data_IF_396525154266
#
_entry.id   IF_396525154266
#
_cell.length_a   1.000
_cell.length_b   1.000
_cell.length_c   1.000
_cell.angle_alpha   90.00
_cell.angle_beta   90.00
_cell.angle_gamma   90.00
#
_symmetry.space_group_name_H-M   'P 1'
#
loop_
_entity.id
_entity.type
_entity.pdbx_description
1 polymer ?
#
# COMPACT_ATOMS: atom_id res chain seq x y z
N UNK A 1 -1.02 -25.75 7.57
CA UNK A 1 -2.24 -25.85 6.48
C UNK A 1 -2.15 -24.15 4.93
N UNK A 2 -1.29 -23.65 4.99
CA UNK A 2 -0.57 -22.57 3.62
C UNK A 2 -0.49 -23.65 2.80
N UNK A 3 1.08 -23.88 2.94
CA UNK A 3 1.86 -24.90 2.24
C UNK A 3 1.34 -25.65 1.51
N UNK A 4 -0.19 -26.62 2.27
CA UNK A 4 -0.72 -27.69 1.73
C UNK A 4 -1.70 -26.79 0.30
N UNK A 5 -2.18 -25.54 0.53
CA UNK A 5 -2.80 -24.76 -0.05
C UNK A 5 -2.70 -24.33 -1.30
N UNK A 6 -1.39 -23.63 -1.32
CA UNK A 6 -0.15 -22.66 -2.12
C UNK A 6 1.07 -23.57 -2.72
N UNK A 7 1.32 -24.52 -2.06
CA UNK A 7 2.43 -25.07 -1.95
C UNK A 7 3.44 -24.51 -1.67
N UNK A 8 4.68 -25.25 -1.74
CA UNK A 8 6.12 -24.56 -0.70
C UNK A 8 6.22 -23.34 -0.54
N UNK A 9 6.38 -22.67 -2.24
CA UNK A 9 6.60 -21.48 -1.80
C UNK A 9 5.75 -19.71 -1.06
N UNK A 10 4.55 -20.34 -0.02
CA UNK A 10 3.62 -19.70 0.25
C UNK A 10 4.31 -18.92 1.08
N UNK A 11 5.28 -19.34 2.08
CA UNK A 11 5.80 -18.33 3.07
C UNK A 11 6.83 -17.63 2.82
N UNK A 12 7.82 -17.57 1.31
CA UNK A 12 7.83 -16.68 0.93
C UNK A 12 7.07 -15.47 0.51
N UNK A 13 6.10 -15.63 -0.11
CA UNK A 13 4.65 -14.98 -0.72
C UNK A 13 4.16 -14.05 0.53
N UNK A 14 3.97 -15.05 1.65
CA UNK A 14 3.26 -13.97 3.13
C UNK A 14 4.63 -12.94 3.26
N UNK A 15 5.76 -13.29 3.50
CA UNK A 15 6.62 -12.35 3.89
C UNK A 15 6.49 -11.29 2.89
N UNK A 16 6.50 -11.61 1.18
CA UNK A 16 6.58 -10.23 0.91
C UNK A 16 5.70 -9.52 0.95
N UNK A 17 4.24 -9.95 0.66
CA UNK A 17 3.08 -9.32 0.91
C UNK A 17 2.99 -8.24 2.54
N UNK A 18 3.74 -9.23 3.34
CA UNK A 18 3.32 -8.26 4.71
C UNK A 18 4.15 -7.57 4.90
N UNK A 19 5.28 -7.25 4.37
CA UNK A 19 6.28 -5.95 4.47
C UNK A 19 6.51 -5.70 2.75
N UNK A 20 5.54 -4.95 2.29
CA UNK A 20 5.89 -5.16 0.47
C UNK A 20 6.83 -3.26 0.02
N UNK A 21 7.31 -3.87 -0.76
CA UNK A 21 8.13 -2.92 -1.30
C UNK A 21 7.02 -1.90 -1.60
N UNK A 22 8.18 -0.36 -2.27
CA UNK A 22 7.32 0.46 -2.52
C UNK A 22 6.33 0.18 -3.83
N UNK A 23 6.81 -0.62 -4.62
CA UNK A 23 6.31 -0.61 -5.94
C UNK A 23 5.12 -2.07 -5.90
N UNK A 24 5.37 -2.57 -5.09
CA UNK A 24 4.21 -3.03 -4.55
C UNK A 24 3.36 -2.92 -4.05
N UNK A 25 3.19 -2.22 -2.65
CA UNK A 25 2.70 -1.18 -1.78
C UNK A 25 1.48 -0.28 -3.27
N UNK A 26 2.80 0.46 -4.15
CA UNK A 26 1.71 1.10 -5.31
C UNK A 26 0.51 0.45 -5.70
N UNK A 27 1.21 -0.70 -6.33
CA UNK A 27 0.22 -1.78 -6.87
C UNK A 27 -0.93 -2.43 -6.51
N UNK A 28 -0.76 -2.53 -5.14
CA UNK A 28 -1.94 -3.21 -3.98
C UNK A 28 -3.01 -1.42 -3.88
N UNK A 29 -2.43 -0.20 -4.08
CA UNK A 29 -3.54 0.62 -3.85
C UNK A 29 -4.06 0.99 -5.30
N UNK A 30 -4.14 0.41 -6.12
CA UNK A 30 -4.72 0.31 -7.30
C UNK A 30 -6.12 -0.30 -7.09
N UNK A 31 -5.82 -1.63 -6.75
CA UNK A 31 -6.88 -2.53 -6.69
C UNK A 31 -8.01 -2.08 -6.35
N UNK A 32 -9.40 -2.18 -7.09
CA UNK A 32 -10.75 -1.95 -7.08
C UNK A 32 -10.67 -0.57 -6.86
N UNK A 33 -9.74 0.73 -6.99
CA UNK A 33 -9.86 1.78 -7.25
C UNK A 33 -10.66 2.21 -9.29
N UNK A 34 -10.71 1.44 -9.66
CA UNK A 34 -11.70 1.49 -10.85
C UNK A 34 -12.22 0.34 -11.68
N UNK A 35 -13.15 0.44 -12.23
CA UNK A 35 -14.00 -0.33 -13.08
C UNK A 35 -13.06 -0.81 -14.82
N UNK A 36 -12.31 -0.01 -14.70
CA UNK A 36 -11.56 0.20 -15.92
C UNK A 36 -10.18 -1.03 -16.05
N UNK A 37 -10.17 -1.55 -16.94
CA UNK A 37 -8.81 -2.51 -16.98
C UNK A 37 -7.69 -1.27 -17.33
N UNK A 38 -6.72 -1.21 -16.19
CA UNK A 38 -5.06 -0.87 -15.85
C UNK A 38 -4.40 -1.92 -16.81
N UNK A 39 -4.09 -1.03 -18.28
CA UNK A 39 -2.29 -1.67 -18.87
C UNK A 39 -0.97 -1.22 -18.52
N UNK A 40 -0.63 -0.46 -17.95
CA UNK A 40 0.30 0.24 -17.60
C UNK A 40 0.19 1.19 -16.15
N UNK A 41 0.99 1.05 -15.85
CA UNK A 41 1.02 2.29 -14.39
C UNK A 41 2.38 2.40 -13.89
N UNK A 42 2.38 3.96 -13.76
CA UNK A 42 3.59 4.88 -12.88
C UNK A 42 3.24 4.84 -11.45
N UNK A 43 4.69 4.73 -10.81
CA UNK A 43 4.87 5.74 -9.46
C UNK A 43 5.06 7.03 -9.96
N UNK A 44 5.12 7.97 -8.92
CA UNK A 44 5.64 9.31 -8.73
C UNK A 44 6.07 9.09 -7.23
N UNK A 45 7.61 9.38 -7.10
CA UNK A 45 7.84 8.87 -5.62
C UNK A 45 7.54 10.10 -4.95
N UNK A 46 6.92 10.11 -3.81
CA UNK A 46 6.83 11.18 -2.78
C UNK A 46 7.73 11.37 -1.38
N UNK A 47 7.13 12.45 -0.84
CA UNK A 47 8.20 12.24 0.88
C UNK A 47 7.93 10.89 1.72
N UNK A 48 9.27 10.61 2.62
CA UNK A 48 8.71 9.66 3.56
C UNK A 48 7.64 10.42 4.62
N UNK A 49 6.93 9.56 4.81
CA UNK A 49 5.52 9.64 5.58
C UNK A 49 5.38 8.98 6.94
N UNK A 50 6.07 8.05 6.73
CA UNK A 50 5.89 7.01 8.20
C UNK A 50 7.29 5.59 8.20
N UNK A 51 7.31 5.68 9.17
CA UNK A 51 8.26 4.21 9.81
C UNK A 51 7.73 3.66 10.70
N UNK A 52 7.79 2.52 11.09
CA UNK A 52 7.74 1.14 11.98
C UNK A 52 8.14 0.27 11.28
N UNK A 53 8.05 -0.95 12.46
CA UNK A 53 8.48 -2.45 12.58
C UNK A 53 7.59 -3.57 12.41
N UNK A 54 7.43 -3.82 11.61
CA UNK A 54 6.40 -4.82 10.72
C UNK A 54 6.72 -6.18 11.02
N UNK A 55 6.28 -6.89 11.94
CA UNK A 55 7.12 -8.18 12.30
C UNK A 55 8.53 -8.95 12.60
N UNK A 56 9.26 -7.59 13.28
CA UNK A 56 10.95 -7.95 13.03
C UNK A 56 11.71 -7.13 12.11
N UNK A 57 10.96 -6.78 11.20
CA UNK A 57 11.20 -6.07 9.54
C UNK A 57 10.65 -4.53 9.51
N UNK A 58 11.92 -3.83 9.14
CA UNK A 58 11.44 -2.09 8.94
C UNK A 58 10.54 -1.73 7.63
N UNK A 59 9.28 -0.82 8.16
CA UNK A 59 8.48 -0.30 7.05
C UNK A 59 8.44 0.79 6.68
N UNK A 60 8.87 1.23 5.34
CA UNK A 60 8.94 2.78 5.39
C UNK A 60 7.70 3.09 4.60
N UNK A 61 6.75 3.63 4.74
CA UNK A 61 5.64 4.75 3.95
C UNK A 61 6.26 5.78 4.10
N UNK A 62 5.93 5.60 2.34
CA UNK A 62 6.15 6.81 1.21
C UNK A 62 4.91 7.67 1.00
N UNK A 63 4.65 8.94 0.54
CA UNK A 63 3.70 9.96 0.04
C UNK A 63 3.37 9.34 -1.66
N UNK A 64 3.93 8.42 -2.19
CA UNK A 64 3.92 7.87 -3.47
C UNK A 64 2.79 8.09 -4.37
N UNK A 65 2.17 8.85 -5.54
CA UNK A 65 1.66 8.98 -6.43
C UNK A 65 1.66 8.07 -7.30
N UNK A 66 0.58 7.22 -7.01
CA UNK A 66 0.47 5.93 -8.69
C UNK A 66 -0.94 6.16 -9.88
N UNK A 67 -0.24 6.17 -10.50
CA UNK A 67 -1.10 6.40 -11.77
C UNK A 67 -1.38 5.45 -12.51
N UNK A 68 -2.35 4.78 -12.83
CA UNK A 68 -3.13 3.63 -14.21
C UNK A 68 -3.39 4.38 -15.19
N UNK A 69 -3.26 3.75 -16.22
CA UNK A 69 -3.14 4.26 -17.71
C UNK A 69 -4.20 2.99 -18.46
N UNK A 70 -4.86 3.65 -19.19
CA UNK A 70 -5.86 2.61 -20.45
C UNK A 70 -4.39 2.33 -21.68
N UNK A 71 -5.18 1.16 -22.80
CA UNK A 71 -4.34 0.77 -23.92
C UNK A 71 -4.01 2.04 -24.59
N UNK A 72 -4.76 2.84 -24.57
CA UNK A 72 -4.04 4.44 -25.10
C UNK A 72 -3.03 5.00 -24.59
N UNK A 73 -3.11 4.87 -23.22
CA UNK A 73 -1.46 5.81 -22.60
C UNK A 73 -2.62 6.58 -21.90
N UNK A 74 -3.86 6.91 -21.81
CA UNK A 74 -4.79 7.47 -20.76
C UNK A 74 -4.80 7.58 -19.21
N UNK A 75 -4.50 8.62 -18.73
CA UNK A 75 -4.74 8.12 -17.06
C UNK A 75 -5.74 8.00 -16.83
N UNK A 76 -6.48 6.60 -16.31
CA UNK A 76 -8.00 6.58 -15.90
C UNK A 76 -7.73 6.38 -14.50
N UNK A 77 -6.99 6.20 -13.23
CA UNK A 77 -7.12 6.82 -11.98
C UNK A 77 -5.45 7.34 -11.69
N UNK A 78 -5.60 8.29 -10.55
CA UNK A 78 -4.42 8.49 -9.57
C UNK A 78 -5.07 8.15 -8.03
N UNK A 79 -3.95 7.46 -7.82
CA UNK A 79 -4.31 7.35 -6.10
C UNK A 79 -2.92 7.79 -5.55
N UNK A 80 -3.32 8.23 -4.24
CA UNK A 80 -2.11 9.21 -3.40
C UNK A 80 -2.05 8.42 -2.10
N UNK A 81 -1.30 7.82 -1.40
CA UNK A 81 -0.73 7.07 -0.60
C UNK A 81 -1.68 7.60 1.23
N UNK A 82 -1.45 9.27 0.90
CA UNK A 82 -2.28 9.60 2.18
C UNK A 82 -3.18 9.27 2.51
N UNK A 83 -2.99 8.57 4.17
CA UNK A 83 -4.37 8.35 4.66
C UNK A 83 -4.14 9.50 5.94
N UNK A 84 -5.73 10.21 6.36
CA UNK A 84 -5.89 11.29 6.95
C UNK A 84 -5.01 10.75 8.28
N UNK A 85 -4.27 11.15 9.26
CA UNK A 85 -3.61 10.62 10.70
C UNK A 85 -4.98 11.96 11.39
N UNK A 86 -5.75 10.63 12.46
CA UNK A 86 -6.64 11.48 12.82
C UNK A 86 -5.74 10.92 14.67
N UNK A 87 -5.16 11.62 14.76
CA UNK A 87 -4.77 11.77 16.74
C UNK A 87 -6.00 11.68 17.14
N UNK A 88 -6.18 10.67 17.87
CA UNK A 88 -7.39 10.92 19.24
C UNK A 88 -6.89 11.54 19.97
N UNK A 89 -7.44 13.12 20.27
CA UNK A 89 -6.86 14.12 21.45
C UNK A 89 -7.36 13.04 22.68
N UNK A 90 -5.94 13.34 23.67
CA UNK A 90 -5.78 13.03 24.77
C UNK A 90 -6.99 13.27 25.98
N UNK A 91 -8.26 13.53 25.81
CA UNK A 91 -8.70 14.17 26.84
C UNK A 91 -9.11 12.61 27.67
N UNK A 92 -8.74 12.66 28.60
CA UNK A 92 -8.85 11.84 29.87
C UNK A 92 -10.31 11.94 30.06
N UNK A 93 -11.16 11.29 30.22
CA UNK A 93 -13.00 11.67 30.77
C UNK A 93 -12.96 11.16 32.24
N UNK A 94 -11.85 12.28 32.89
CA UNK A 94 -11.66 11.19 34.13
C UNK A 94 -10.83 12.70 35.55
N UNK A 95 -11.01 13.80 34.96
CA UNK A 95 -10.77 15.22 36.37
C UNK A 95 -12.20 15.21 36.79
N UNK A 96 -12.46 14.80 37.52
CA UNK A 96 -13.53 14.80 38.44
C UNK A 96 -12.85 15.07 39.68
#
# INVERSE_FOLDING_TARGET
YSQQMFGPGVDHSIDQYMVPDRDLLGILQLFRTTQRIIFKWKREPGPKIFETNIHGKKFEMYNDTVIGFNRKGKEVIRVTVEEPFYVRPEEHPGAI
#
